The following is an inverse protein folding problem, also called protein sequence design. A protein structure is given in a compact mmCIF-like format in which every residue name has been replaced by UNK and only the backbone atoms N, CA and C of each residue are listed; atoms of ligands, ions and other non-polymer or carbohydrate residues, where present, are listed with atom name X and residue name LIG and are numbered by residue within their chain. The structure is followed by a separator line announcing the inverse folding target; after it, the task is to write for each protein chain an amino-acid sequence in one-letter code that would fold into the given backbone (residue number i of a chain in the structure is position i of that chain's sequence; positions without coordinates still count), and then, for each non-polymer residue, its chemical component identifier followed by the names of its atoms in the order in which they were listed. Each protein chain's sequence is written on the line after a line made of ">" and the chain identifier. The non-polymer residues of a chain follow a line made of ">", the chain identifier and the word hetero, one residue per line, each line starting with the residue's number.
data_IF_209639190996
#
_entry.id   IF_209639190996
#
_cell.length_a   1.000
_cell.length_b   1.000
_cell.length_c   1.000
_cell.angle_alpha   90.00
_cell.angle_beta   90.00
_cell.angle_gamma   90.00
#
_symmetry.space_group_name_H-M   'P 1'
#
loop_
_entity.id
_entity.type
_entity.pdbx_description
1 polymer ?
#
# COMPACT_ATOMS: atom_id res chain seq x y z
N UNK A 1 -9.73 -18.96 7.25
CA UNK A 1 -8.21 -18.51 6.87
C UNK A 1 -7.41 -19.94 6.93
N UNK A 2 -7.04 -19.98 5.72
CA UNK A 2 -6.29 -21.37 5.46
C UNK A 2 -4.63 -21.35 5.91
N UNK A 3 -4.28 -22.23 5.68
CA UNK A 3 -2.86 -22.18 5.99
C UNK A 3 -2.20 -22.00 4.94
N UNK A 4 -2.41 -21.78 3.78
CA UNK A 4 -2.31 -21.69 2.78
C UNK A 4 -2.31 -20.48 2.45
N UNK A 5 -2.58 -19.53 2.83
CA UNK A 5 -3.12 -17.82 2.70
C UNK A 5 -1.69 -17.41 3.14
N UNK A 6 -1.33 -17.80 4.30
CA UNK A 6 -0.43 -17.54 4.75
C UNK A 6 1.31 -17.31 4.48
N UNK A 7 0.99 -18.71 3.54
CA UNK A 7 2.60 -18.91 2.44
C UNK A 7 2.44 -18.22 1.53
N UNK A 8 1.32 -18.00 0.78
CA UNK A 8 1.03 -17.23 -0.67
C UNK A 8 1.64 -15.58 -0.23
N UNK A 9 0.89 -15.20 1.16
CA UNK A 9 1.03 -14.09 1.38
C UNK A 9 2.87 -13.36 2.02
N UNK A 10 3.12 -14.46 2.35
CA UNK A 10 4.80 -14.57 2.99
C UNK A 10 5.86 -13.56 1.35
N UNK A 11 5.35 -15.01 0.44
CA UNK A 11 5.97 -15.75 -0.75
C UNK A 11 6.02 -14.06 -1.69
N UNK A 12 4.56 -13.33 -1.58
CA UNK A 12 4.23 -12.40 -2.52
C UNK A 12 4.79 -10.71 -2.19
N UNK A 13 4.94 -11.10 -1.11
CA UNK A 13 5.00 -9.31 -0.23
C UNK A 13 6.39 -9.14 -0.17
N UNK A 14 7.34 -10.16 0.45
CA UNK A 14 8.96 -9.47 0.55
C UNK A 14 9.42 -11.22 -0.31
N UNK A 15 9.48 -11.41 -1.15
CA UNK A 15 10.23 -12.35 -2.55
C UNK A 15 10.49 -11.11 -3.34
N UNK A 16 11.63 -10.73 -4.08
CA UNK A 16 12.13 -10.26 -5.11
C UNK A 16 12.05 -11.23 -6.51
N UNK A 17 10.92 -11.02 -7.14
CA UNK A 17 10.72 -11.84 -8.51
C UNK A 17 11.92 -10.94 -9.13
N UNK A 18 13.12 -11.03 -9.23
CA UNK A 18 14.59 -10.78 -10.16
C UNK A 18 14.48 -11.65 -11.18
N UNK A 19 14.30 -12.25 -12.87
CA UNK A 19 14.62 -12.10 -13.51
C UNK A 19 13.62 -13.72 -14.35
N UNK A 20 12.41 -13.62 -14.31
CA UNK A 20 12.18 -14.35 -15.48
C UNK A 20 10.69 -13.75 -16.07
N UNK A 21 9.97 -13.82 -17.38
CA UNK A 21 8.94 -13.28 -17.86
C UNK A 21 7.40 -13.30 -17.72
N UNK A 22 7.44 -13.44 -16.03
CA UNK A 22 6.32 -14.41 -15.06
C UNK A 22 6.29 -13.97 -13.43
N UNK A 23 5.71 -13.59 -13.28
CA UNK A 23 4.29 -13.05 -13.30
C UNK A 23 4.10 -11.61 -12.72
N UNK A 24 3.26 -10.95 -12.96
CA UNK A 24 2.44 -9.74 -12.21
C UNK A 24 1.92 -10.73 -11.16
N UNK A 25 2.71 -10.93 -10.26
CA UNK A 25 1.76 -11.24 -9.01
C UNK A 25 1.27 -10.37 -8.18
N UNK A 26 -0.40 -10.00 -8.86
CA UNK A 26 -1.37 -9.41 -8.33
C UNK A 26 -1.52 -9.79 -7.14
N UNK A 27 -0.75 -9.02 -6.59
CA UNK A 27 -1.63 -10.00 -4.78
C UNK A 27 -2.29 -9.40 -4.84
N UNK A 28 -3.50 -10.43 -4.90
CA UNK A 28 -4.68 -10.23 -4.63
C UNK A 28 -5.19 -10.23 -2.99
N UNK A 29 -5.29 -8.71 -2.35
CA UNK A 29 -5.32 -8.96 -0.65
C UNK A 29 -6.77 -8.23 -0.81
N UNK A 30 -7.48 -8.06 -1.79
CA UNK A 30 -8.80 -7.72 -1.61
C UNK A 30 -9.55 -8.37 -0.05
N UNK A 31 -10.39 -6.74 0.23
CA UNK A 31 -10.91 -7.41 1.42
C UNK A 31 -10.06 -7.84 2.19
N UNK A 32 -8.74 -8.35 2.92
CA UNK A 32 -8.30 -8.71 3.71
C UNK A 32 -8.08 -7.95 4.45
N UNK A 33 -8.16 -8.59 6.13
CA UNK A 33 -7.65 -8.13 7.09
C UNK A 33 -6.23 -8.00 7.76
N UNK A 34 -5.58 -7.12 7.32
CA UNK A 34 -4.60 -6.62 7.90
C UNK A 34 -4.08 -6.03 8.75
N UNK A 35 -4.81 -5.54 9.55
CA UNK A 35 -4.86 -4.92 10.40
C UNK A 35 -3.08 -5.15 11.44
N UNK A 36 -2.44 -3.98 12.08
CA UNK A 36 -1.39 -4.03 12.24
C UNK A 36 -0.22 -5.43 12.07
N UNK A 37 -0.48 -5.66 10.51
CA UNK A 37 0.76 -6.35 10.13
C UNK A 37 1.82 -5.16 10.13
N UNK A 38 2.95 -6.04 9.56
CA UNK A 38 4.04 -5.33 9.02
C UNK A 38 4.54 -5.32 7.61
N UNK A 39 4.58 -4.58 6.75
CA UNK A 39 5.05 -4.86 5.83
C UNK A 39 5.83 -3.94 5.02
N UNK A 40 6.75 -2.82 5.99
CA UNK A 40 7.77 -2.31 5.79
C UNK A 40 8.83 -2.90 4.50
N UNK A 41 9.20 -2.22 3.55
CA UNK A 41 9.77 -2.80 2.58
C UNK A 41 9.21 -3.87 1.55
N UNK A 42 8.21 -4.13 1.56
CA UNK A 42 7.25 -4.85 1.08
C UNK A 42 7.08 -4.55 -0.87
N UNK A 43 7.03 -5.78 -1.65
CA UNK A 43 6.88 -5.65 -2.65
C UNK A 43 4.99 -5.48 -3.45
N UNK A 44 4.57 -4.38 -3.62
CA UNK A 44 3.03 -4.00 -3.55
C UNK A 44 2.83 -3.72 -5.12
N UNK A 45 3.58 -4.08 -6.02
CA UNK A 45 3.68 -3.10 -6.91
C UNK A 45 2.27 -3.86 -8.03
N UNK A 46 1.42 -3.34 -8.42
CA UNK A 46 -0.09 -3.65 -8.96
C UNK A 46 -0.66 -4.37 -8.20
N UNK A 47 -0.50 -4.23 -6.72
CA UNK A 47 -1.26 -5.15 -6.03
C UNK A 47 -2.71 -4.71 -6.16
N UNK A 48 -3.45 -5.52 -5.85
CA UNK A 48 -4.96 -5.53 -5.38
C UNK A 48 -5.42 -5.73 -4.40
N UNK A 49 -5.43 -4.55 -3.04
CA UNK A 49 -5.46 -4.17 -1.72
C UNK A 49 -6.97 -3.63 -1.65
N UNK A 50 -7.88 -3.43 -2.64
CA UNK A 50 -9.14 -2.76 -2.73
C UNK A 50 -9.77 -3.49 -1.46
N UNK A 51 -10.82 -2.13 -0.69
CA UNK A 51 -11.47 -3.28 0.26
C UNK A 51 -10.69 -3.24 1.44
N UNK A 52 -9.47 -3.85 1.60
CA UNK A 52 -8.59 -3.72 2.19
C UNK A 52 -8.35 -3.43 3.90
N UNK A 53 -8.27 -4.13 4.85
CA UNK A 53 -8.26 -3.05 5.95
C UNK A 53 -6.77 -2.86 6.64
N UNK A 54 -6.03 -1.98 6.44
CA UNK A 54 -4.59 -1.83 6.50
C UNK A 54 -4.79 -0.72 7.61
N UNK A 55 -5.46 -0.94 8.64
CA UNK A 55 -5.45 0.20 9.43
C UNK A 55 -4.16 -0.28 10.49
N UNK A 56 -3.44 0.55 10.97
CA UNK A 56 -2.06 0.62 11.79
C UNK A 56 -1.26 0.17 11.18
N UNK A 57 -1.11 -0.56 10.15
CA UNK A 57 0.03 -1.15 9.32
C UNK A 57 1.12 -0.41 9.23
N UNK A 58 2.13 -0.87 8.91
CA UNK A 58 3.71 -0.25 8.76
C UNK A 58 3.90 -0.78 7.54
N UNK A 59 3.54 0.13 6.65
CA UNK A 59 4.21 0.34 4.81
C UNK A 59 5.35 1.46 4.78
N UNK A 60 6.30 1.32 5.74
CA UNK A 60 7.52 2.10 5.46
C UNK A 60 8.39 1.67 4.59
N UNK A 61 8.52 2.59 3.53
CA UNK A 61 9.38 1.81 2.43
C UNK A 61 8.86 0.80 1.31
N UNK A 62 7.76 0.72 1.68
CA UNK A 62 6.76 -0.22 0.66
C UNK A 62 6.64 0.48 -0.81
N UNK A 63 6.56 -0.76 -2.05
CA UNK A 63 6.31 0.10 -3.20
C UNK A 63 4.65 -0.42 -3.50
N UNK A 64 4.21 0.74 -3.55
CA UNK A 64 2.64 -0.01 -4.03
C UNK A 64 2.52 0.71 -5.21
N UNK A 65 3.33 1.06 -5.96
CA UNK A 65 3.18 1.58 -7.61
C UNK A 65 2.51 0.79 -8.30
N UNK A 66 1.25 1.14 -8.97
CA UNK A 66 0.41 0.69 -9.47
C UNK A 66 -0.82 0.42 -8.61
N UNK A 67 -0.87 -0.16 -7.08
CA UNK A 67 -1.81 -0.75 -6.59
C UNK A 67 -2.80 -0.11 -6.34
N UNK A 68 -4.23 -0.83 -6.34
CA UNK A 68 -5.09 -0.90 -6.09
C UNK A 68 -5.69 -0.74 -4.79
N UNK A 69 -6.15 0.66 -4.26
CA UNK A 69 -6.72 1.06 -2.65
C UNK A 69 -7.59 1.60 -3.04
N UNK A 70 -8.79 1.10 -3.73
CA UNK A 70 -10.54 1.80 -4.02
C UNK A 70 -10.86 0.72 -2.76
N UNK A 71 -11.80 1.50 -1.82
CA UNK A 71 -12.49 1.64 -0.72
C UNK A 71 -11.78 0.75 0.43
N UNK A 72 -9.78 0.73 0.68
CA UNK A 72 -9.26 0.65 1.34
C UNK A 72 -9.06 1.67 2.41
N UNK A 73 -8.84 0.78 4.22
CA UNK A 73 -8.94 1.30 5.13
C UNK A 73 -7.44 1.66 5.52
N UNK A 74 -6.85 2.86 5.26
CA UNK A 74 -5.33 3.47 5.41
C UNK A 74 -4.96 4.08 7.09
N UNK A 75 -6.10 3.95 7.74
CA UNK A 75 -6.15 4.53 8.93
C UNK A 75 -5.14 4.57 10.06
N UNK A 76 -4.12 5.09 10.34
CA UNK A 76 -3.23 5.30 11.31
C UNK A 76 -1.53 4.88 10.31
N UNK A 77 -1.95 4.47 9.59
CA UNK A 77 -0.61 3.37 8.64
C UNK A 77 0.74 4.43 8.25
N UNK A 78 1.47 3.69 8.29
CA UNK A 78 3.01 4.21 7.82
C UNK A 78 3.45 4.55 6.70
N UNK A 79 3.47 5.14 6.07
CA UNK A 79 3.97 5.61 4.51
C UNK A 79 5.22 6.09 4.47
N UNK A 80 5.84 6.51 5.97
CA UNK A 80 7.41 6.62 5.92
C UNK A 80 8.28 5.78 4.51
N UNK A 81 8.92 6.75 3.38
CA UNK A 81 9.54 6.54 1.73
C UNK A 81 8.38 4.99 1.34
N UNK A 82 7.70 5.72 1.35
CA UNK A 82 6.66 4.74 0.80
C UNK A 82 6.52 5.23 -0.81
N UNK A 83 6.60 4.04 -1.65
CA UNK A 83 5.93 4.49 -2.90
C UNK A 83 5.37 4.57 -3.35
N UNK A 84 4.43 6.01 -3.96
CA UNK A 84 2.84 6.03 -4.31
C UNK A 84 2.81 6.35 -5.43
N UNK A 85 3.66 5.92 -6.48
CA UNK A 85 3.08 6.18 -7.92
C UNK A 85 2.29 5.64 -8.69
N UNK A 86 1.26 5.91 -9.53
CA UNK A 86 0.03 5.70 -10.45
C UNK A 86 -0.98 4.80 -9.47
N UNK A 87 -1.19 5.04 -7.94
CA UNK A 87 -1.73 4.47 -7.07
C UNK A 87 -3.12 4.86 -7.62
N UNK A 88 -4.04 3.94 -7.84
CA UNK A 88 -5.63 3.59 -7.85
C UNK A 88 -6.70 3.49 -6.58
N UNK A 89 -7.23 4.81 -6.33
CA UNK A 89 -8.15 4.89 -5.11
C UNK A 89 -9.29 6.24 -5.69
N UNK A 90 -10.51 5.85 -4.39
CA UNK A 90 -11.43 6.57 -4.83
C UNK A 90 -12.15 7.45 -3.78
N UNK A 91 -12.77 8.12 -3.36
CA UNK A 91 -13.76 8.93 -2.74
C UNK A 91 -13.70 7.91 -1.48
N UNK A 92 -14.07 6.61 -1.01
CA UNK A 92 -13.86 6.03 -0.14
C UNK A 92 -13.06 5.46 0.81
N UNK A 93 -11.88 5.55 -0.35
CA UNK A 93 -10.59 4.97 0.39
C UNK A 93 -10.41 5.79 1.76
N UNK A 94 -9.82 5.39 2.73
CA UNK A 94 -9.51 6.03 4.42
C UNK A 94 -8.24 6.05 4.34
N UNK A 95 -8.10 7.71 4.43
CA UNK A 95 -6.71 8.33 4.76
C UNK A 95 -6.68 9.14 6.32
N UNK A 96 -7.16 8.38 7.24
CA UNK A 96 -7.69 8.93 9.02
C UNK A 96 -5.82 8.66 9.32
N UNK A 97 -5.27 9.89 9.93
CA UNK A 97 -4.24 9.88 11.09
C UNK A 97 -2.95 8.90 10.34
N UNK A 98 -2.90 8.97 8.69
CA UNK A 98 -1.51 8.40 8.45
C UNK A 98 -0.63 9.23 8.91
N UNK A 99 0.83 8.26 8.74
CA UNK A 99 2.35 8.97 9.12
C UNK A 99 3.09 8.86 7.87
N UNK A 100 4.31 9.75 8.10
CA UNK A 100 4.93 9.50 7.08
C UNK A 100 5.13 9.72 5.23
N UNK A 101 3.95 10.36 5.60
CA UNK A 101 3.74 11.28 3.73
C UNK A 101 4.80 12.07 3.53
N UNK A 102 5.01 12.70 3.99
CA UNK A 102 6.23 13.82 4.00
C UNK A 102 7.97 13.46 3.31
N UNK A 103 7.48 11.87 3.79
CA UNK A 103 9.28 11.27 3.36
C UNK A 103 8.68 10.24 1.98
N UNK A 104 7.39 10.36 1.43
CA UNK A 104 6.88 9.51 0.76
C UNK A 104 7.33 9.73 -0.86
N UNK A 105 7.37 9.11 -1.22
CA UNK A 105 8.19 9.24 -2.80
C UNK A 105 6.85 8.89 -3.97
N UNK A 106 7.11 10.29 -4.93
CA UNK A 106 6.08 9.84 -6.05
C UNK A 106 4.91 9.77 -5.57
N UNK A 107 4.10 11.04 -4.63
CA UNK A 107 2.71 11.06 -3.71
C UNK A 107 1.93 11.97 -5.23
N UNK A 108 0.49 11.10 -5.70
CA UNK A 108 -0.28 12.12 -6.37
C UNK A 108 -0.27 13.22 -5.93
N UNK A 109 -0.40 14.11 -6.73
CA UNK A 109 -0.88 15.47 -6.21
C UNK A 109 -2.27 15.53 -5.89
N UNK A 110 -3.11 14.79 -6.74
CA UNK A 110 -4.74 15.00 -6.04
C UNK A 110 -4.86 13.54 -5.12
N UNK A 111 -3.96 13.09 -3.97
CA UNK A 111 -4.01 12.92 -3.14
C UNK A 111 -3.45 13.45 -1.78
N UNK A 112 -2.67 14.90 -2.45
CA UNK A 112 -1.82 15.93 -1.66
C UNK A 112 -2.80 17.07 -1.09
N UNK A 113 -3.53 17.29 -2.25
CA UNK A 113 -4.63 18.24 -2.27
C UNK A 113 -5.79 17.21 -1.08
N UNK A 114 -6.46 16.53 -1.87
CA UNK A 114 -7.17 15.16 -0.43
C UNK A 114 -7.18 15.17 0.60
N UNK A 115 -5.57 15.73 1.03
CA UNK A 115 -5.34 15.62 2.54
C UNK A 115 -5.12 16.94 2.95
N UNK A 116 -5.40 17.97 1.99
CA UNK A 116 -5.26 19.32 2.36
C UNK A 116 -3.26 19.68 2.90
N UNK A 117 -2.79 18.15 2.15
CA UNK A 117 -1.48 18.51 2.53
C UNK A 117 -1.08 20.25 1.45
N UNK A 118 -0.35 20.86 2.70
CA UNK A 118 0.50 21.93 2.68
C UNK A 118 1.75 20.86 2.65
N UNK A 119 2.51 21.39 1.07
CA UNK A 119 3.79 21.09 0.96
C UNK A 119 4.44 21.49 2.11
N UNK A 120 5.35 20.89 3.58
CA UNK A 120 6.35 21.38 3.68
C UNK A 120 7.90 21.89 3.44
N UNK A 121 7.96 21.91 1.99
CA UNK A 121 8.91 22.39 1.16
C UNK A 121 8.71 23.94 -0.07
N UNK A 122 7.32 24.82 0.56
CA UNK A 122 7.27 25.69 0.02
C UNK A 122 7.28 26.78 1.08
#
# INVERSE_FOLDING_TARGET
>A
MSCQDWIDFFLVVFTVPRNSGKCCIDANLSGANLRGANFSGAYLIDANLSGANLSGVDLSRADLSGAYLIDANLSGVDLSRAYLQNIIWNNETQWKNIRGLETAINVPDALKQKLDWSSPYC
#
